data_IF_286117696747
#
_entry.id   IF_286117696747
#
_cell.length_a   1.000
_cell.length_b   1.000
_cell.length_c   1.000
_cell.angle_alpha   90.00
_cell.angle_beta   90.00
_cell.angle_gamma   90.00
#
_symmetry.space_group_name_H-M   'P 1'
#
loop_
_entity.id
_entity.type
_entity.pdbx_description
1 polymer ?
#
# COMPACT_ATOMS: atom_id res chain seq x y z
N UNK A 1 -9.58 -3.01 24.23
CA UNK A 1 -7.66 -3.12 24.18
C UNK A 1 -7.36 -2.72 23.02
N UNK A 2 -6.60 -1.83 22.86
CA UNK A 2 -5.77 -1.53 21.28
C UNK A 2 -4.63 -2.57 21.91
N UNK A 3 -4.71 -3.44 20.06
CA UNK A 3 -3.41 -3.94 19.88
C UNK A 3 -1.93 -3.31 19.81
N UNK A 4 -0.62 -3.65 20.66
CA UNK A 4 0.29 -3.21 20.46
C UNK A 4 1.06 -3.03 19.38
N UNK A 5 2.06 -2.34 19.38
CA UNK A 5 2.74 -2.44 18.33
C UNK A 5 3.57 -3.39 17.40
N UNK A 6 4.12 -3.96 18.33
CA UNK A 6 4.95 -5.20 18.12
C UNK A 6 3.75 -6.32 16.90
N UNK A 7 3.06 -6.35 17.88
CA UNK A 7 1.30 -6.96 17.57
C UNK A 7 1.44 -6.52 16.10
N UNK A 8 0.86 -5.36 15.94
CA UNK A 8 0.61 -4.71 14.83
C UNK A 8 1.48 -5.00 13.81
N UNK A 9 2.91 -5.01 13.93
CA UNK A 9 3.75 -5.29 12.86
C UNK A 9 3.85 -6.93 12.89
N UNK A 10 3.45 -7.49 13.60
CA UNK A 10 3.79 -9.14 13.33
C UNK A 10 2.21 -9.50 12.08
N UNK A 11 1.23 -8.88 12.14
CA UNK A 11 -0.27 -9.08 11.51
C UNK A 11 0.61 -8.33 10.23
N UNK A 12 0.94 -7.06 9.79
CA UNK A 12 1.18 -6.67 8.68
C UNK A 12 2.20 -7.60 7.46
N UNK A 13 2.93 -8.45 8.64
CA UNK A 13 4.15 -8.96 7.84
C UNK A 13 3.25 -10.25 7.12
N UNK A 14 2.14 -10.69 7.85
CA UNK A 14 1.86 -11.71 7.61
C UNK A 14 0.45 -11.40 6.21
N UNK A 15 -0.07 -9.90 6.26
CA UNK A 15 -0.71 -9.79 5.20
C UNK A 15 -0.48 -9.69 3.74
N UNK A 16 -0.69 -10.39 2.81
CA UNK A 16 -0.31 -10.45 1.29
C UNK A 16 -0.80 -9.28 0.80
N UNK A 17 -1.06 -8.36 1.23
CA UNK A 17 -1.39 -7.13 0.37
C UNK A 17 -0.94 -5.66 0.96
N UNK A 18 0.24 -5.82 1.30
CA UNK A 18 1.33 -5.06 2.42
C UNK A 18 2.44 -5.53 2.10
N UNK A 19 3.16 -4.45 2.27
CA UNK A 19 4.45 -4.53 1.36
C UNK A 19 5.37 -3.41 1.98
N UNK A 20 6.48 -4.36 2.37
CA UNK A 20 7.45 -2.99 3.69
C UNK A 20 8.52 -3.33 3.10
N UNK A 21 9.44 -2.28 2.79
CA UNK A 21 10.54 -1.98 2.26
C UNK A 21 11.22 -0.53 2.34
N UNK A 22 11.15 -0.49 3.90
CA UNK A 22 11.84 0.90 4.57
C UNK A 22 13.70 0.81 3.99
N UNK A 23 14.20 2.27 4.07
CA UNK A 23 15.61 2.10 3.55
C UNK A 23 16.25 1.30 4.23
N UNK A 24 16.37 0.70 5.01
CA UNK A 24 17.12 -0.49 6.04
C UNK A 24 17.26 -1.89 5.14
N UNK A 25 15.50 -2.12 4.44
CA UNK A 25 15.25 -3.16 3.95
C UNK A 25 15.45 -3.30 2.68
N UNK A 26 15.91 -1.72 1.55
CA UNK A 26 16.07 -2.23 0.52
C UNK A 26 17.37 -2.11 0.30
N UNK A 27 17.69 -2.98 -0.99
CA UNK A 27 18.97 -2.85 -1.15
C UNK A 27 18.76 -3.29 -2.83
N UNK A 28 20.06 -2.93 -3.84
CA UNK A 28 20.39 -2.99 -4.87
C UNK A 28 19.25 -3.90 -6.18
N UNK A 29 18.75 -4.59 -5.64
CA UNK A 29 17.84 -5.41 -6.37
C UNK A 29 16.54 -5.08 -6.32
N UNK A 30 16.13 -4.78 -8.08
CA UNK A 30 14.82 -4.00 -8.17
C UNK A 30 13.61 -4.62 -7.82
N UNK A 31 12.70 -3.89 -7.32
CA UNK A 31 10.98 -4.88 -6.79
C UNK A 31 10.52 -5.37 -8.15
N UNK A 32 9.91 -6.68 -7.69
CA UNK A 32 10.08 -7.46 -8.69
C UNK A 32 8.53 -6.96 -9.09
N UNK A 33 7.66 -6.43 -8.71
CA UNK A 33 6.43 -6.22 -8.90
C UNK A 33 6.14 -4.76 -9.75
N UNK A 34 7.39 -3.93 -9.44
CA UNK A 34 7.64 -2.31 -10.31
C UNK A 34 7.03 -2.69 -12.07
N UNK A 35 6.49 -1.86 -12.34
CA UNK A 35 5.59 -1.96 -13.22
C UNK A 35 4.39 -3.38 -13.98
N UNK A 36 4.26 -4.16 -12.99
CA UNK A 36 4.01 -5.26 -13.08
C UNK A 36 2.64 -5.02 -12.21
N UNK A 37 1.95 -4.28 -10.86
CA UNK A 37 0.75 -4.26 -10.16
C UNK A 37 0.10 -4.69 -10.81
N UNK A 38 -0.61 -3.75 -11.63
CA UNK A 38 -1.87 -5.01 -12.30
C UNK A 38 -1.57 -6.22 -12.35
N UNK A 39 -0.71 -6.44 -13.61
CA UNK A 39 -0.28 -7.90 -13.75
C UNK A 39 -0.05 -8.95 -12.56
N UNK A 40 0.16 -8.93 -11.33
CA UNK A 40 1.08 -9.42 -10.40
C UNK A 40 0.20 -9.31 -9.41
N UNK A 41 -0.28 -8.53 -9.05
CA UNK A 41 -0.95 -8.12 -7.30
C UNK A 41 -2.39 -7.89 -7.84
N UNK A 42 -2.64 -7.10 -8.64
CA UNK A 42 -4.45 -6.61 -8.66
C UNK A 42 -5.11 -6.98 -9.33
N UNK A 43 -4.37 -8.20 -10.43
CA UNK A 43 -4.99 -9.05 -12.01
C UNK A 43 -5.85 -8.52 -12.35
N UNK A 44 -6.21 -7.11 -12.61
CA UNK A 44 -7.05 -6.51 -13.68
C UNK A 44 -6.27 -4.75 -14.32
N UNK A 45 -6.96 -4.26 -15.05
CA UNK A 45 -6.41 -3.15 -15.81
C UNK A 45 -6.59 -1.79 -15.36
N UNK A 46 -6.93 -2.06 -14.35
CA UNK A 46 -7.87 -0.67 -14.09
C UNK A 46 -6.94 0.50 -13.31
N UNK A 47 -6.68 1.79 -13.21
CA UNK A 47 -6.32 2.92 -12.60
C UNK A 47 -5.52 2.51 -11.31
N UNK A 48 -3.94 2.94 -11.52
CA UNK A 48 -3.39 2.69 -9.89
C UNK A 48 -3.67 3.96 -9.62
N UNK A 49 -4.33 4.21 -8.22
CA UNK A 49 -3.88 5.65 -7.79
C UNK A 49 -3.15 5.54 -6.30
N UNK A 50 -1.88 6.05 -6.02
CA UNK A 50 -1.64 6.53 -4.57
C UNK A 50 -1.70 7.70 -3.63
N UNK A 51 -1.93 7.22 -2.27
CA UNK A 51 -2.03 8.26 -1.38
C UNK A 51 -0.51 7.90 -1.14
N UNK A 52 -0.02 9.31 -0.91
CA UNK A 52 1.09 9.59 -0.12
C UNK A 52 0.74 9.67 1.19
N UNK A 53 1.68 9.25 2.60
CA UNK A 53 1.65 9.94 4.05
C UNK A 53 -0.20 9.32 4.02
N UNK A 54 -0.21 7.92 4.09
CA UNK A 54 -1.42 7.67 4.39
C UNK A 54 -2.01 7.05 5.36
N UNK A 55 -1.04 7.46 6.26
CA UNK A 55 -1.63 7.04 8.16
C UNK A 55 -1.76 6.12 8.39
N UNK A 56 -3.39 6.24 8.82
CA UNK A 56 -3.95 5.10 9.33
C UNK A 56 -4.11 3.96 8.02
N UNK A 57 -4.73 4.79 6.64
CA UNK A 57 -5.13 4.07 5.62
C UNK A 57 -6.63 4.07 5.66
N UNK A 58 -7.57 5.51 6.27
CA UNK A 58 -8.42 5.56 6.16
C UNK A 58 -9.46 6.29 4.79
N UNK A 59 -8.15 6.95 4.16
CA UNK A 59 -8.65 7.46 2.68
C UNK A 59 -8.56 6.27 1.93
N UNK A 60 -7.47 5.54 1.93
CA UNK A 60 -7.15 4.50 1.19
C UNK A 60 -8.40 3.58 0.58
N UNK A 61 -8.91 2.99 1.88
CA UNK A 61 -9.41 2.36 2.15
C UNK A 61 -11.36 2.53 1.94
N UNK A 62 -11.48 3.91 1.86
CA UNK A 62 -12.66 4.38 1.78
C UNK A 62 -12.71 4.93 0.36
N UNK A 63 -11.99 5.27 -0.59
CA UNK A 63 -11.73 5.41 -1.50
C UNK A 63 -11.86 3.92 -2.44
N UNK A 64 -11.15 3.29 -2.20
CA UNK A 64 -11.04 1.60 -2.70
C UNK A 64 -12.93 0.96 -2.64
N UNK A 65 -13.72 1.58 -1.44
CA UNK A 65 -15.03 1.37 -1.20
C UNK A 65 -15.89 2.09 -2.11
N UNK A 66 -15.62 3.58 -2.48
CA UNK A 66 -16.40 3.95 -3.61
C UNK A 66 -16.07 3.71 -5.14
N UNK A 67 -14.94 3.30 -5.22
CA UNK A 67 -14.37 3.32 -6.22
C UNK A 67 -13.81 1.87 -6.78
N UNK A 68 -14.59 1.00 -6.88
CA UNK A 68 -14.16 -0.78 -6.88
C UNK A 68 -13.40 -0.72 -8.41
N UNK A 69 -13.65 0.14 -9.26
CA UNK A 69 -13.03 0.13 -10.72
C UNK A 69 -11.76 0.76 -10.31
N UNK A 70 -10.93 1.01 -9.64
CA UNK A 70 -9.77 1.46 -9.43
C UNK A 70 -8.80 0.95 -8.17
N UNK A 71 -7.58 0.98 -8.53
CA UNK A 71 -6.80 0.22 -8.00
C UNK A 71 -5.74 1.42 -6.97
N UNK A 72 -6.12 1.01 -5.51
CA UNK A 72 -6.03 1.86 -4.33
C UNK A 72 -4.68 1.61 -3.65
N UNK A 73 -3.19 2.51 -3.40
CA UNK A 73 -2.01 1.67 -2.13
C UNK A 73 -1.80 3.18 -2.04
N UNK A 74 -1.77 2.97 -0.43
CA UNK A 74 -1.76 3.75 0.50
C UNK A 74 -0.23 3.27 1.06
N UNK A 75 0.50 4.60 0.97
CA UNK A 75 1.88 5.17 0.91
C UNK A 75 2.47 5.72 2.87
N UNK A 76 3.25 4.93 3.29
CA UNK A 76 3.88 5.75 4.41
C UNK A 76 5.13 5.00 5.30
N UNK A 77 5.69 5.37 5.93
CA UNK A 77 6.85 4.66 6.49
C UNK A 77 6.55 3.90 8.35
N UNK A 78 5.44 4.79 8.41
CA UNK A 78 4.68 4.67 10.03
C UNK A 78 3.82 3.52 9.77
N UNK A 79 4.56 1.76 9.67
CA UNK A 79 3.88 0.94 9.70
C UNK A 79 2.46 0.33 10.95
N UNK A 80 3.17 0.38 11.74
CA UNK A 80 1.70 0.68 12.95
C UNK A 80 0.89 1.28 12.38
N UNK A 81 0.99 2.50 12.23
CA UNK A 81 -0.49 3.16 11.77
C UNK A 81 -0.81 2.45 10.82
N UNK A 82 -0.14 1.82 10.17
CA UNK A 82 -1.16 1.87 8.95
C UNK A 82 -1.76 0.35 9.15
N UNK A 83 -1.45 -0.39 10.30
CA UNK A 83 -2.49 -1.25 10.41
C UNK A 83 -3.73 -1.66 10.43
N UNK A 84 -4.41 -0.28 10.80
CA UNK A 84 -5.90 -0.22 10.77
C UNK A 84 -6.22 -0.49 9.17
N UNK A 85 -6.09 0.20 8.32
CA UNK A 85 -6.52 0.11 7.22
C UNK A 85 -6.08 -0.75 5.93
N UNK A 86 -4.87 -1.94 6.96
CA UNK A 86 -4.70 -2.64 6.35
C UNK A 86 -5.82 -4.08 6.84
N UNK A 87 -5.52 -3.60 8.40
CA UNK A 87 -6.28 -4.74 8.82
C UNK A 87 -7.62 -5.12 8.23
N UNK A 88 -8.47 -3.52 8.11
CA UNK A 88 -10.26 -3.73 7.58
C UNK A 88 -10.36 -4.43 5.99
N UNK A 89 -9.34 -3.51 5.52
CA UNK A 89 -9.29 -3.84 4.19
C UNK A 89 -9.00 -5.47 3.67
N UNK A 90 -8.44 -5.82 4.40
CA UNK A 90 -8.39 -7.83 4.47
C UNK A 90 -9.37 -8.34 5.30
N UNK A 91 -10.00 -8.08 5.72
CA UNK A 91 -11.07 -8.52 6.60
C UNK A 91 -12.39 -8.04 5.61
N UNK A 92 -12.23 -7.08 4.80
CA UNK A 92 -13.98 -6.90 4.02
C UNK A 92 -13.55 -7.44 2.75
N UNK A 93 -12.17 -8.06 2.81
CA UNK A 93 -12.34 -8.81 1.34
C UNK A 93 -11.70 -8.14 0.38
N UNK A 94 -11.33 -6.59 0.41
CA UNK A 94 -10.96 -5.78 -0.34
C UNK A 94 -10.09 -5.91 -1.59
N UNK A 95 -10.18 -6.16 -3.09
CA UNK A 95 -8.88 -6.73 -3.84
C UNK A 95 -8.41 -5.73 -4.72
N UNK A 96 -8.93 -4.67 -4.39
CA UNK A 96 -8.60 -3.34 -5.02
C UNK A 96 -7.71 -2.00 -3.72
N UNK A 97 -7.02 -3.16 -2.87
CA UNK A 97 -6.33 -2.10 -1.79
C UNK A 97 -4.69 -2.68 -1.28
N UNK A 98 -3.94 -1.81 -1.24
CA UNK A 98 -3.19 -2.66 -1.26
C UNK A 98 -1.86 -1.49 -0.43
N UNK A 99 -1.41 -1.94 0.52
CA UNK A 99 -0.19 -0.94 1.60
C UNK A 99 1.22 -1.07 1.36
N UNK A 100 1.93 0.10 1.34
CA UNK A 100 2.95 -0.04 0.69
C UNK A 100 4.03 0.94 2.10
N UNK A 101 4.83 -0.01 2.69
CA UNK A 101 5.35 0.65 3.97
C UNK A 101 6.93 1.47 3.26
N UNK A 102 7.11 2.17 3.03
CA UNK A 102 8.37 2.97 2.63
C UNK A 102 8.31 4.17 2.63
N UNK A 103 9.78 4.65 2.64
CA UNK A 103 10.22 6.11 2.38
C UNK A 103 9.62 6.76 0.89
N UNK A 104 8.83 7.98 1.18
CA UNK A 104 8.14 8.56 0.21
C UNK A 104 9.35 8.85 -1.12
N UNK A 105 10.67 9.32 -0.25
CA UNK A 105 12.02 9.97 -1.28
C UNK A 105 12.02 8.63 -2.17
N UNK A 106 11.51 7.60 -2.15
CA UNK A 106 12.31 6.47 -2.90
C UNK A 106 11.22 5.48 -3.62
N UNK A 107 9.99 6.46 -3.52
CA UNK A 107 8.54 6.06 -4.11
C UNK A 107 9.03 5.10 -5.49
N UNK A 108 9.55 5.99 -6.53
CA UNK A 108 10.31 5.56 -7.95
C UNK A 108 11.15 4.17 -8.18
N UNK A 109 11.28 3.97 -7.03
CA UNK A 109 11.86 2.12 -7.18
C UNK A 109 10.75 1.24 -7.22
N UNK A 110 9.52 1.51 -7.15
CA UNK A 110 8.37 0.98 -6.41
C UNK A 110 7.25 0.86 -7.90
N UNK A 111 7.46 1.61 -9.03
CA UNK A 111 6.55 2.29 -9.64
C UNK A 111 7.26 2.72 -10.92
N UNK A 112 7.20 2.38 -12.03
CA UNK A 112 7.50 2.03 -13.63
C UNK A 112 6.80 3.63 -13.97
N UNK A 113 7.53 4.22 -15.08
CA UNK A 113 6.66 5.41 -15.50
C UNK A 113 5.45 4.74 -16.33
N UNK A 114 4.49 6.00 -16.19
CA UNK A 114 2.97 5.63 -16.75
C UNK A 114 2.23 4.70 -15.46
N UNK A 115 2.77 4.10 -15.02
CA UNK A 115 2.07 2.77 -13.76
C UNK A 115 1.37 3.59 -13.44
N UNK A 116 1.20 4.66 -12.62
CA UNK A 116 -0.08 5.59 -11.59
C UNK A 116 -0.41 6.60 -12.63
N UNK A 117 -1.72 6.28 -12.60
CA UNK A 117 -2.55 7.28 -12.58
C UNK A 117 -2.88 8.19 -11.96
N UNK A 118 -2.50 8.52 -10.82
CA UNK A 118 -3.23 9.61 -10.19
C UNK A 118 -2.51 9.55 -8.56
N UNK A 119 -2.35 10.95 -8.05
CA UNK A 119 -1.47 10.81 -6.75
C UNK A 119 -2.01 11.62 -5.82
N UNK A 120 -2.39 11.05 -4.29
CA UNK A 120 -3.46 12.17 -3.53
C UNK A 120 -2.05 12.24 -2.27
N UNK A 121 -1.78 13.81 -1.92
CA UNK A 121 -0.68 14.14 -0.73
C UNK A 121 -1.80 14.45 0.19
N UNK A 122 -1.58 13.28 1.72
CA UNK A 122 -2.39 13.47 2.77
C UNK A 122 -1.81 14.08 3.75
N UNK A 123 -0.67 14.25 3.76
CA UNK A 123 0.07 14.34 5.08
C UNK A 123 0.90 16.18 5.08
#
# INVERSE_FOLDING_TARGET
>A
MSKGKLAKFADMASYPHVFEYPYSAVDDVPFEMRGKWNESFFKNDHPIVLELGCGRGEYTVGLGRLFPDKNFIGVDIKGARMWSGATESMQAGMKNVAFLRTNIEIIDRFFSENEVSEIWLTF
#
